data_IF_335368669831
#
_entry.id   IF_335368669831
#
_cell.length_a   1.000
_cell.length_b   1.000
_cell.length_c   1.000
_cell.angle_alpha   90.00
_cell.angle_beta   90.00
_cell.angle_gamma   90.00
#
_symmetry.space_group_name_H-M   'P 1'
#
loop_
_entity.id
_entity.type
_entity.pdbx_description
1 polymer ?
#
# COMPACT_ATOMS: atom_id res chain seq x y z
N UNK A 1 -55.38 19.36 31.92
CA UNK A 1 -55.69 19.26 30.31
C UNK A 1 -55.04 20.14 29.75
N UNK A 2 -53.53 20.92 29.10
CA UNK A 2 -53.01 19.35 28.08
C UNK A 2 -51.41 19.60 28.81
N UNK A 3 -50.93 19.12 28.99
CA UNK A 3 -49.15 18.92 28.80
C UNK A 3 -48.34 18.28 27.77
N UNK A 4 -49.16 17.81 26.83
CA UNK A 4 -48.70 16.94 25.92
C UNK A 4 -48.72 17.72 24.68
N UNK A 5 -48.46 19.54 24.68
CA UNK A 5 -48.82 19.83 23.94
C UNK A 5 -47.42 20.70 22.88
N UNK A 6 -46.06 20.09 23.70
CA UNK A 6 -44.64 20.54 23.01
C UNK A 6 -43.65 20.00 23.35
N UNK A 7 -44.16 18.74 23.37
CA UNK A 7 -42.65 17.96 23.34
C UNK A 7 -42.38 17.40 21.51
N UNK A 8 -43.69 17.27 21.18
CA UNK A 8 -43.28 16.87 19.32
C UNK A 8 -42.87 17.91 18.60
N UNK A 9 -43.74 19.12 19.05
CA UNK A 9 -43.18 20.42 18.06
C UNK A 9 -42.10 21.03 18.09
N UNK A 10 -41.81 20.77 19.30
CA UNK A 10 -39.88 21.45 19.95
C UNK A 10 -38.92 20.51 19.20
N UNK A 11 -39.49 18.94 18.88
CA UNK A 11 -38.94 17.94 18.23
C UNK A 11 -38.71 18.32 16.83
N UNK A 12 -39.87 18.49 16.30
CA UNK A 12 -40.02 19.24 14.74
C UNK A 12 -39.26 20.27 14.28
N UNK A 13 -39.29 21.35 14.60
CA UNK A 13 -38.43 22.82 15.04
C UNK A 13 -36.71 22.12 15.18
N UNK A 14 -36.80 21.28 16.06
CA UNK A 14 -34.98 21.05 15.96
C UNK A 14 -34.34 20.13 14.64
N UNK A 15 -35.85 19.29 14.34
CA UNK A 15 -35.22 18.37 13.09
C UNK A 15 -35.56 19.50 11.63
N UNK A 16 -36.34 20.46 11.69
CA UNK A 16 -36.27 21.56 10.55
C UNK A 16 -34.95 22.44 10.77
N UNK A 17 -34.38 22.72 11.78
CA UNK A 17 -33.36 23.95 11.67
C UNK A 17 -31.75 23.29 11.84
N UNK A 18 -31.60 21.99 11.34
CA UNK A 18 -30.64 21.19 10.67
C UNK A 18 -30.61 21.65 9.36
N UNK A 19 -29.25 22.41 9.04
CA UNK A 19 -28.96 22.34 7.78
C UNK A 19 -28.62 20.93 7.33
N UNK A 20 -28.99 20.42 5.99
CA UNK A 20 -28.84 18.84 5.67
C UNK A 20 -27.43 18.63 5.21
N UNK A 21 -26.67 19.55 5.23
CA UNK A 21 -25.37 19.05 4.32
C UNK A 21 -24.46 18.47 5.12
N UNK A 22 -24.63 17.91 6.49
CA UNK A 22 -23.53 17.53 7.86
C UNK A 22 -23.46 16.06 8.04
N UNK A 23 -25.31 15.54 7.79
CA UNK A 23 -25.12 14.40 8.37
C UNK A 23 -24.56 13.33 7.51
N UNK A 24 -24.24 13.65 5.84
CA UNK A 24 -23.81 12.68 4.81
C UNK A 24 -22.07 12.19 5.80
N UNK A 25 -21.27 12.66 6.75
CA UNK A 25 -19.93 12.73 7.23
C UNK A 25 -19.91 12.47 8.43
N UNK A 26 -20.95 11.94 8.78
CA UNK A 26 -21.18 11.06 10.22
C UNK A 26 -20.67 9.87 10.59
N UNK A 27 -19.97 9.39 11.29
CA UNK A 27 -19.99 7.72 11.62
C UNK A 27 -21.28 7.45 12.19
N UNK A 28 -22.14 6.49 11.46
CA UNK A 28 -23.41 5.65 12.70
C UNK A 28 -22.97 5.08 13.71
N UNK A 29 -21.99 4.56 14.04
CA UNK A 29 -21.76 4.48 15.41
C UNK A 29 -21.31 5.05 16.74
N UNK A 30 -20.56 6.23 16.14
CA UNK A 30 -20.37 7.47 17.11
C UNK A 30 -20.71 8.60 17.67
N UNK A 31 -21.36 8.81 16.11
CA UNK A 31 -22.21 10.39 15.84
C UNK A 31 -20.85 11.30 15.64
N UNK A 32 -19.26 10.92 15.67
CA UNK A 32 -18.65 11.79 15.06
C UNK A 32 -18.12 12.66 13.71
N UNK A 33 -17.32 12.79 13.45
CA UNK A 33 -17.05 13.15 11.88
C UNK A 33 -16.39 11.73 11.22
N UNK A 34 -16.18 11.36 10.07
CA UNK A 34 -15.85 10.40 9.17
C UNK A 34 -14.89 10.80 8.98
N UNK A 35 -13.68 9.65 9.66
CA UNK A 35 -12.03 9.99 9.02
C UNK A 35 -11.58 9.54 7.62
N UNK A 36 -10.37 9.56 7.64
CA UNK A 36 -9.91 9.56 6.03
C UNK A 36 -10.21 7.78 5.86
N UNK A 37 -9.83 7.52 7.29
CA UNK A 37 -9.70 6.10 6.88
C UNK A 37 -11.11 5.13 7.30
N UNK A 38 -12.33 5.84 6.93
CA UNK A 38 -13.70 5.39 7.05
C UNK A 38 -13.79 4.48 6.04
N UNK A 39 -14.56 3.38 6.44
CA UNK A 39 -15.14 2.33 6.00
C UNK A 39 -16.50 2.64 5.21
N UNK A 40 -17.14 2.70 3.94
CA UNK A 40 -18.11 2.19 3.96
C UNK A 40 -18.72 1.09 3.02
N UNK A 41 -19.71 0.54 3.35
CA UNK A 41 -19.57 -1.26 3.45
C UNK A 41 -21.07 -1.04 2.10
N UNK A 42 -21.24 -2.42 1.46
CA UNK A 42 -22.09 -2.07 0.42
C UNK A 42 -23.49 -1.96 1.17
N UNK A 43 -24.25 -1.80 2.05
CA UNK A 43 -25.79 -1.51 2.17
C UNK A 43 -25.31 0.31 2.57
N UNK A 44 -24.61 1.00 1.76
CA UNK A 44 -24.25 2.42 1.86
C UNK A 44 -23.93 2.79 3.28
N UNK A 45 -24.07 2.10 4.27
CA UNK A 45 -23.56 2.76 5.90
C UNK A 45 -22.11 3.33 5.97
N UNK A 46 -21.57 4.10 6.25
CA UNK A 46 -20.11 4.47 6.43
C UNK A 46 -19.80 4.25 7.82
N UNK A 47 -18.68 3.87 8.27
CA UNK A 47 -18.54 3.83 9.83
C UNK A 47 -17.05 4.63 9.53
N UNK A 48 -16.55 4.92 10.70
CA UNK A 48 -14.86 5.21 11.44
C UNK A 48 -14.66 3.68 11.24
N UNK A 49 -13.19 3.15 11.30
CA UNK A 49 -12.92 1.97 11.62
C UNK A 49 -13.10 1.13 12.87
N UNK A 50 -11.98 2.05 13.59
CA UNK A 50 -11.84 1.73 14.94
C UNK A 50 -13.17 1.31 15.99
N UNK A 51 -14.51 2.40 15.75
CA UNK A 51 -15.61 2.28 16.01
C UNK A 51 -16.26 0.74 15.42
N UNK A 52 -16.52 0.44 14.28
CA UNK A 52 -16.93 -0.66 13.26
C UNK A 52 -16.19 -2.31 13.33
N UNK A 53 -14.84 -2.29 13.61
CA UNK A 53 -13.80 -2.97 14.11
C UNK A 53 -14.01 -3.79 15.58
N UNK A 54 -14.62 -2.96 16.75
CA UNK A 54 -14.72 -3.04 17.92
C UNK A 54 -16.32 -3.95 18.10
N UNK A 55 -16.89 -3.27 17.41
CA UNK A 55 -18.19 -3.80 17.04
C UNK A 55 -18.34 -4.85 16.20
N UNK A 56 -17.81 -5.22 15.44
CA UNK A 56 -17.53 -6.91 14.67
C UNK A 56 -16.88 -7.44 15.70
N UNK A 57 -16.31 -7.41 16.46
CA UNK A 57 -15.48 -7.67 17.59
C UNK A 57 -16.66 -8.56 18.73
N UNK A 58 -17.70 -7.73 19.25
CA UNK A 58 -18.75 -8.02 19.82
C UNK A 58 -19.50 -8.80 19.69
N UNK A 59 -19.60 -8.91 17.97
CA UNK A 59 -20.75 -9.94 17.27
C UNK A 59 -19.95 -11.44 17.32
N UNK A 60 -18.60 -11.12 17.07
CA UNK A 60 -17.63 -12.28 17.25
C UNK A 60 -17.06 -13.26 18.51
N UNK A 61 -17.73 -12.47 19.50
CA UNK A 61 -17.16 -13.23 20.95
C UNK A 61 -17.38 -14.78 21.10
N UNK A 62 -18.34 -15.36 20.66
CA UNK A 62 -18.16 -16.97 20.45
C UNK A 62 -16.85 -17.85 19.63
N UNK A 63 -16.46 -16.76 18.42
CA UNK A 63 -15.48 -16.97 18.22
C UNK A 63 -13.75 -16.84 18.62
N UNK A 64 -13.71 -15.63 19.56
CA UNK A 64 -12.61 -15.73 20.14
C UNK A 64 -12.15 -16.17 21.29
N UNK A 65 -10.82 -16.83 21.57
CA UNK A 65 -10.20 -17.39 22.56
C UNK A 65 -10.89 -16.33 23.69
N UNK A 66 -11.25 -16.76 25.04
CA UNK A 66 -11.43 -15.82 26.28
C UNK A 66 -12.19 -14.74 26.01
N UNK A 67 -13.12 -14.65 24.90
CA UNK A 67 -13.72 -13.58 25.04
C UNK A 67 -15.54 -13.67 25.47
N UNK A 68 -16.38 -12.69 25.92
CA UNK A 68 -17.83 -12.92 26.06
C UNK A 68 -18.41 -13.52 25.17
N UNK A 69 -19.43 -14.81 25.31
CA UNK A 69 -20.30 -15.04 24.22
C UNK A 69 -20.81 -14.11 23.29
N UNK A 70 -21.44 -13.55 22.14
CA UNK A 70 -22.01 -13.15 21.80
C UNK A 70 -23.90 -13.21 22.51
N UNK A 71 -24.49 -12.03 22.59
CA UNK A 71 -25.41 -11.68 22.89
C UNK A 71 -26.68 -13.14 22.67
N UNK A 72 -27.08 -13.52 24.02
CA UNK A 72 -27.89 -14.68 23.89
C UNK A 72 -29.21 -14.56 23.35
N UNK A 73 -29.43 -13.28 22.85
CA UNK A 73 -30.81 -13.09 22.73
C UNK A 73 -30.95 -12.64 20.90
N UNK A 74 -29.35 -13.10 20.33
CA UNK A 74 -28.78 -12.55 18.92
C UNK A 74 -29.44 -14.42 18.81
N UNK A 75 -30.86 -14.03 17.90
CA UNK A 75 -31.58 -15.14 17.13
C UNK A 75 -30.69 -15.58 15.70
N UNK A 76 -30.23 -14.12 15.08
CA UNK A 76 -29.41 -14.43 13.77
C UNK A 76 -27.60 -14.61 13.92
N UNK A 77 -27.52 -15.55 13.92
CA UNK A 77 -26.18 -16.42 14.17
C UNK A 77 -25.23 -15.91 13.08
N UNK A 78 -23.91 -15.64 13.08
CA UNK A 78 -23.38 -15.57 11.93
C UNK A 78 -22.33 -17.06 11.84
N UNK A 79 -21.47 -16.94 10.86
CA UNK A 79 -20.11 -18.19 10.67
C UNK A 79 -19.46 -17.10 10.82
N UNK A 80 -18.43 -18.07 11.10
CA UNK A 80 -16.93 -17.54 11.23
C UNK A 80 -16.05 -16.62 10.40
N UNK A 81 -16.82 -16.82 9.41
CA UNK A 81 -16.02 -15.48 8.32
C UNK A 81 -16.94 -14.39 7.56
N UNK A 82 -18.21 -14.47 8.72
CA UNK A 82 -19.40 -13.23 8.39
C UNK A 82 -19.30 -11.93 9.22
N UNK A 83 -19.74 -11.17 8.91
CA UNK A 83 -20.01 -9.62 9.76
C UNK A 83 -21.38 -9.54 9.53
N UNK A 84 -21.93 -8.44 10.66
CA UNK A 84 -23.41 -7.77 10.25
C UNK A 84 -22.92 -6.36 10.51
N UNK A 85 -23.39 -5.58 9.32
CA UNK A 85 -23.57 -4.36 9.78
C UNK A 85 -24.00 -3.79 11.24
N UNK A 86 -23.86 -3.04 11.68
CA UNK A 86 -24.19 -1.98 12.86
C UNK A 86 -25.53 -1.61 12.90
N UNK A 87 -25.78 -0.47 11.99
CA UNK A 87 -26.93 -0.06 11.57
C UNK A 87 -28.08 -1.48 11.19
N UNK A 88 -27.98 -1.53 9.60
CA UNK A 88 -29.06 -2.01 8.92
C UNK A 88 -28.73 -4.10 9.04
N UNK A 89 -28.33 -4.57 10.04
CA UNK A 89 -27.72 -6.02 10.34
C UNK A 89 -28.27 -6.55 9.10
N UNK A 90 -27.69 -6.09 7.62
CA UNK A 90 -27.15 -6.82 6.42
C UNK A 90 -25.89 -7.66 7.12
N UNK A 91 -25.83 -9.20 6.70
CA UNK A 91 -24.97 -9.62 6.62
C UNK A 91 -23.97 -9.66 5.15
N UNK A 92 -22.47 -9.66 5.63
CA UNK A 92 -21.61 -9.73 4.72
C UNK A 92 -20.82 -11.11 4.65
N UNK A 93 -20.09 -11.58 3.74
CA UNK A 93 -19.38 -12.84 3.34
C UNK A 93 -18.13 -12.20 3.53
N UNK A 94 -17.42 -12.45 4.35
CA UNK A 94 -15.95 -12.13 4.43
C UNK A 94 -15.51 -11.31 5.81
N UNK A 95 -14.38 -10.76 6.44
CA UNK A 95 -13.94 -10.30 7.29
C UNK A 95 -13.88 -8.98 6.81
N UNK A 96 -13.55 -8.03 7.64
CA UNK A 96 -12.99 -6.67 8.01
C UNK A 96 -12.26 -6.67 6.80
N UNK A 97 -11.77 -5.13 6.16
CA UNK A 97 -10.21 -5.19 5.40
C UNK A 97 -9.68 -4.63 7.05
N UNK A 98 -7.82 -5.30 6.32
CA UNK A 98 -7.09 -4.48 7.35
C UNK A 98 -7.39 -3.71 7.58
N UNK A 99 -6.31 -2.91 8.66
CA UNK A 99 -6.22 -1.21 9.06
C UNK A 99 -5.40 -1.00 7.92
N UNK A 100 -5.19 0.64 7.69
CA UNK A 100 -4.93 1.48 6.95
C UNK A 100 -3.42 1.81 7.61
N UNK A 101 -3.25 2.06 8.93
CA UNK A 101 -2.24 1.85 9.50
C UNK A 101 -1.93 0.34 10.14
N UNK A 102 -0.46 0.38 9.61
CA UNK A 102 0.66 -0.94 9.84
C UNK A 102 1.06 -1.25 11.46
N UNK A 103 0.52 -0.03 12.07
CA UNK A 103 -0.05 -0.38 13.73
C UNK A 103 -1.47 -0.45 14.11
N UNK A 104 -2.72 -0.92 13.31
CA UNK A 104 -3.88 -1.20 13.31
C UNK A 104 -4.62 -1.90 14.40
N UNK A 105 -5.24 -2.48 15.13
CA UNK A 105 -5.11 -3.58 15.43
C UNK A 105 -5.63 -4.85 14.71
N UNK A 106 -5.12 -6.01 15.11
CA UNK A 106 -5.46 -7.17 14.17
C UNK A 106 -5.78 -8.29 15.13
N UNK A 107 -7.00 -8.95 14.76
CA UNK A 107 -7.64 -10.09 15.17
C UNK A 107 -8.53 -10.99 14.72
N UNK A 108 -8.33 -12.44 14.62
CA UNK A 108 -8.68 -13.45 14.06
C UNK A 108 -10.15 -13.67 14.00
N UNK A 109 -10.47 -13.92 12.60
CA UNK A 109 -12.09 -14.01 12.72
C UNK A 109 -12.59 -12.18 12.65
N UNK A 110 -12.29 -11.35 12.94
CA UNK A 110 -12.63 -9.79 12.42
C UNK A 110 -11.86 -9.16 11.23
N UNK A 111 -10.46 -9.09 11.39
CA UNK A 111 -9.82 -8.72 10.13
C UNK A 111 -8.64 -9.57 9.70
N UNK A 112 -8.55 -10.49 10.31
CA UNK A 112 -7.63 -11.95 9.68
C UNK A 112 -8.09 -13.06 9.76
N UNK A 113 -7.66 -13.87 8.97
CA UNK A 113 -6.82 -13.79 7.63
C UNK A 113 -7.09 -12.89 6.59
N UNK A 114 -6.17 -12.26 5.96
CA UNK A 114 -6.57 -11.45 5.06
C UNK A 114 -6.93 -11.80 3.53
N UNK A 115 -6.91 -13.55 3.35
CA UNK A 115 -7.23 -14.21 2.27
C UNK A 115 -9.05 -14.11 2.60
N UNK A 116 -9.72 -14.31 3.74
CA UNK A 116 -11.18 -13.50 4.07
C UNK A 116 -11.89 -12.41 4.47
N UNK A 117 -10.29 -11.46 3.92
CA UNK A 117 -11.08 -10.32 4.15
C UNK A 117 -11.75 -10.05 2.97
N UNK A 118 -12.79 -9.33 3.11
CA UNK A 118 -13.54 -8.07 1.69
C UNK A 118 -12.82 -6.87 1.71
N UNK A 119 -11.98 -6.77 0.41
CA UNK A 119 -11.63 -5.33 0.01
C UNK A 119 -12.47 -4.47 -1.06
N UNK A 120 -12.91 -3.36 -0.28
CA UNK A 120 -13.96 -2.49 -0.86
C UNK A 120 -13.48 -1.76 -1.98
N UNK A 121 -11.62 -1.65 -2.58
CA UNK A 121 -10.96 -1.01 -3.22
C UNK A 121 -10.47 -1.92 -4.72
N UNK A 122 -10.41 -1.41 -5.44
CA UNK A 122 -9.43 -2.14 -6.68
C UNK A 122 -8.62 -1.67 -7.13
N UNK A 123 -7.10 -2.40 -7.26
CA UNK A 123 -6.13 -1.53 -7.84
C UNK A 123 -6.94 -0.97 -9.10
N UNK A 124 -6.17 -0.04 -8.65
CA UNK A 124 -6.18 1.42 -10.18
C UNK A 124 -4.82 1.26 -10.71
N UNK A 125 -3.83 0.24 -10.68
CA UNK A 125 -2.73 0.11 -11.82
C UNK A 125 -3.33 -0.36 -13.12
N UNK A 126 -2.64 0.08 -14.02
CA UNK A 126 -2.72 0.28 -15.31
C UNK A 126 -1.20 -0.47 -16.17
N UNK A 127 -0.99 -1.45 -16.39
CA UNK A 127 -0.42 -2.70 -17.01
C UNK A 127 0.30 -1.42 -18.47
N UNK A 128 1.63 -0.92 -18.20
CA UNK A 128 2.34 -0.26 -19.13
C UNK A 128 3.21 -1.12 -20.41
N UNK A 129 3.07 -2.60 -20.41
CA UNK A 129 3.85 -3.04 -21.30
C UNK A 129 3.25 -5.08 -20.75
N UNK A 130 3.22 -5.77 -21.96
CA UNK A 130 3.04 -7.09 -22.09
C UNK A 130 2.08 -7.24 -22.80
N UNK A 131 1.49 -8.40 -22.25
CA UNK A 131 -0.36 -8.75 -23.26
C UNK A 131 -1.59 -8.05 -22.90
N UNK A 132 -1.00 -7.32 -21.11
CA UNK A 132 -2.30 -7.01 -21.00
C UNK A 132 -1.96 -5.03 -20.68
N UNK A 133 -1.26 -4.48 -21.61
CA UNK A 133 -1.14 -3.31 -21.87
C UNK A 133 -2.30 -2.50 -21.83
N UNK A 134 -2.55 -1.45 -21.18
CA UNK A 134 -3.52 -0.54 -21.03
C UNK A 134 -4.64 -0.85 -20.21
N UNK A 135 -4.34 -2.61 -20.13
CA UNK A 135 -5.52 -3.38 -18.70
C UNK A 135 -5.53 -2.82 -17.06
N UNK A 136 -6.14 -2.52 -16.95
CA UNK A 136 -5.98 -2.63 -15.24
C UNK A 136 -6.44 -3.46 -14.59
N UNK A 137 -5.52 -3.91 -13.11
CA UNK A 137 -5.08 -4.80 -12.17
C UNK A 137 -6.88 -5.66 -11.69
N UNK A 138 -7.52 -4.68 -11.89
CA UNK A 138 -8.76 -5.43 -11.05
C UNK A 138 -8.78 -6.13 -9.65
N UNK A 139 -7.85 -6.52 -8.80
CA UNK A 139 -7.64 -7.03 -7.93
C UNK A 139 -7.77 -6.23 -6.29
N UNK A 140 -8.92 -6.71 -6.15
CA UNK A 140 -9.02 -6.32 -4.46
C UNK A 140 -7.87 -6.04 -4.09
N UNK A 141 -8.38 -4.43 -3.64
CA UNK A 141 -6.85 -4.03 -2.12
C UNK A 141 -7.72 -2.76 -1.09
N UNK A 142 -6.56 -2.49 -0.29
CA UNK A 142 -7.05 -1.21 0.56
C UNK A 142 -6.22 -0.81 -0.06
N UNK A 143 -6.91 0.69 -0.14
CA UNK A 143 -6.26 1.55 -1.04
C UNK A 143 -5.90 1.89 -2.56
N UNK A 144 -5.18 2.38 -3.15
CA UNK A 144 -4.92 2.77 -4.35
C UNK A 144 -4.36 1.29 -5.35
N UNK A 145 -3.19 0.96 -4.44
CA UNK A 145 -2.92 -0.70 -5.28
C UNK A 145 -2.80 -1.61 -4.33
N UNK A 146 -2.59 -2.74 -5.12
CA UNK A 146 -2.45 -4.13 -4.52
C UNK A 146 -0.81 -4.37 -3.68
N UNK A 147 -1.12 -4.94 -2.86
CA UNK A 147 0.73 -5.11 -2.19
C UNK A 147 2.14 -5.25 -3.28
N UNK A 148 1.63 -5.64 -4.08
CA UNK A 148 2.82 -5.91 -5.22
C UNK A 148 3.18 -4.94 -6.08
N UNK A 149 1.62 -3.99 -6.61
CA UNK A 149 1.94 -2.72 -7.57
C UNK A 149 1.95 -1.44 -6.54
N UNK A 150 1.68 -1.59 -5.06
CA UNK A 150 2.70 -0.36 -4.43
C UNK A 150 4.01 -0.16 -4.15
N UNK A 151 4.62 -1.63 -4.00
CA UNK A 151 6.28 -1.73 -4.39
C UNK A 151 6.41 -1.29 -5.47
N UNK A 152 5.61 -1.34 -6.92
CA UNK A 152 6.49 -1.24 -7.95
C UNK A 152 6.29 0.44 -8.06
N UNK A 153 5.06 0.88 -7.76
CA UNK A 153 4.94 2.53 -7.71
C UNK A 153 6.21 2.88 -6.76
N UNK A 154 6.30 2.15 -5.74
CA UNK A 154 7.25 3.20 -4.27
C UNK A 154 8.84 3.12 -5.14
N UNK A 155 9.04 1.96 -5.94
CA UNK A 155 10.63 1.88 -6.24
C UNK A 155 10.63 2.99 -7.53
N UNK A 156 9.21 3.37 -8.38
CA UNK A 156 9.19 4.12 -9.42
C UNK A 156 9.69 5.28 -9.03
N UNK A 157 8.41 5.99 -8.17
CA UNK A 157 9.10 7.04 -7.29
C UNK A 157 10.67 7.47 -6.72
N UNK A 158 11.31 6.07 -5.85
CA UNK A 158 12.34 6.48 -4.88
C UNK A 158 13.74 6.98 -6.91
N UNK A 159 13.38 5.94 -8.09
CA UNK A 159 14.17 6.22 -9.19
C UNK A 159 13.85 7.47 -9.59
N UNK A 160 13.06 8.07 -9.58
CA UNK A 160 12.60 9.81 -9.87
C UNK A 160 13.72 10.81 -9.31
N UNK A 161 13.31 10.12 -8.04
CA UNK A 161 14.03 11.05 -7.00
C UNK A 161 15.67 11.13 -7.33
N UNK A 162 16.06 9.72 -7.11
CA UNK A 162 17.24 9.33 -7.50
C UNK A 162 18.29 9.80 -8.65
N UNK A 163 17.51 10.32 -9.62
CA UNK A 163 17.63 10.39 -11.35
C UNK A 163 18.18 12.03 -11.13
N UNK A 164 17.65 12.77 -9.72
CA UNK A 164 17.55 14.39 -9.91
C UNK A 164 18.96 14.47 -9.59
N UNK A 165 19.84 13.78 -8.77
CA UNK A 165 21.05 13.97 -8.35
C UNK A 165 22.36 14.03 -9.14
N UNK A 166 22.23 13.07 -10.46
CA UNK A 166 23.63 12.55 -10.66
C UNK A 166 23.77 13.33 -11.92
N UNK A 167 24.48 14.29 -12.07
CA UNK A 167 24.81 15.08 -13.41
C UNK A 167 25.55 14.16 -14.32
N UNK A 168 25.44 13.56 -15.39
CA UNK A 168 26.06 13.50 -16.37
C UNK A 168 27.27 13.45 -17.13
N UNK A 169 28.32 13.17 -16.70
CA UNK A 169 29.60 13.71 -17.02
C UNK A 169 29.79 12.86 -18.44
N UNK A 170 30.62 13.50 -19.41
CA UNK A 170 30.99 12.78 -20.16
C UNK A 170 32.43 11.78 -19.93
N UNK A 171 32.60 10.44 -20.66
CA UNK A 171 33.65 9.83 -20.26
C UNK A 171 34.91 10.18 -21.23
N UNK A 172 36.20 10.49 -20.17
CA UNK A 172 37.23 11.01 -20.23
C UNK A 172 38.24 10.35 -21.31
N UNK A 173 37.79 8.93 -21.51
CA UNK A 173 38.84 7.93 -22.52
C UNK A 173 39.12 8.34 -24.00
N UNK A 174 40.07 8.59 -24.36
CA UNK A 174 40.19 9.16 -25.76
C UNK A 174 40.47 8.00 -26.69
N UNK A 175 39.62 8.10 -27.60
CA UNK A 175 39.52 6.53 -28.93
C UNK A 175 40.93 6.79 -29.61
N UNK A 176 41.57 5.16 -29.29
CA UNK A 176 43.10 5.34 -30.32
C UNK A 176 43.04 4.58 -31.48
N UNK A 177 41.71 4.19 -32.27
CA UNK A 177 41.50 3.68 -33.35
C UNK A 177 40.52 3.71 -33.46
N UNK A 178 39.95 3.62 -34.98
CA UNK A 178 38.87 3.76 -36.16
C UNK A 178 38.27 5.29 -36.44
N UNK A 179 37.28 5.37 -36.94
CA UNK A 179 37.03 6.82 -37.54
C UNK A 179 37.08 8.45 -36.85
N UNK A 180 36.89 8.09 -35.24
CA UNK A 180 36.78 8.68 -34.62
C UNK A 180 38.32 8.71 -33.18
N UNK A 181 39.42 8.45 -34.31
CA UNK A 181 40.38 8.73 -33.09
C UNK A 181 40.98 9.71 -32.34
N UNK A 182 41.39 10.08 -31.64
CA UNK A 182 41.53 11.13 -30.83
C UNK A 182 40.57 12.00 -30.08
N UNK A 183 39.43 11.66 -30.55
CA UNK A 183 37.99 12.33 -29.42
C UNK A 183 37.86 11.31 -28.67
N UNK A 184 37.51 12.22 -27.62
CA UNK A 184 36.76 11.75 -26.13
C UNK A 184 35.37 10.65 -26.29
N UNK A 185 35.26 9.57 -26.05
CA UNK A 185 34.24 8.55 -26.20
C UNK A 185 32.80 9.42 -25.68
N UNK A 186 31.80 8.80 -26.95
CA UNK A 186 30.59 9.73 -26.79
C UNK A 186 29.50 9.50 -25.67
N UNK A 187 30.14 8.84 -24.82
CA UNK A 187 29.23 7.68 -23.63
C UNK A 187 29.60 8.54 -22.54
N UNK A 188 28.38 9.09 -21.36
CA UNK A 188 28.17 8.97 -20.11
C UNK A 188 29.66 8.02 -19.23
N UNK A 189 30.02 9.10 -18.29
CA UNK A 189 31.15 8.54 -17.17
C UNK A 189 30.01 7.85 -16.20
N UNK A 190 30.45 7.12 -15.08
CA UNK A 190 29.48 6.50 -14.26
C UNK A 190 30.13 6.98 -12.66
N UNK A 191 29.66 8.43 -12.29
CA UNK A 191 30.28 8.74 -11.19
C UNK A 191 30.37 7.52 -10.05
N UNK A 192 31.45 7.85 -9.26
CA UNK A 192 32.60 9.07 -9.19
C UNK A 192 33.79 8.76 -10.11
N UNK A 193 33.75 7.42 -10.97
CA UNK A 193 34.76 6.84 -12.24
C UNK A 193 34.48 8.40 -13.67
N UNK A 194 35.37 8.99 -13.91
CA UNK A 194 35.42 9.70 -14.92
C UNK A 194 35.16 8.51 -16.73
N UNK A 195 35.34 7.17 -16.63
CA UNK A 195 35.11 6.40 -17.34
C UNK A 195 33.60 5.69 -18.00
N UNK A 196 33.50 5.66 -18.55
CA UNK A 196 32.35 5.08 -18.97
C UNK A 196 32.24 3.73 -18.51
N UNK A 197 31.03 2.63 -18.20
CA UNK A 197 31.30 1.16 -17.64
C UNK A 197 32.42 0.32 -18.54
N UNK A 198 32.38 0.01 -19.96
CA UNK A 198 33.27 -0.36 -20.74
C UNK A 198 35.10 -0.09 -20.63
N UNK A 199 35.27 1.36 -20.61
CA UNK A 199 36.55 1.74 -20.59
C UNK A 199 36.82 2.12 -18.71
N UNK A 200 36.35 1.88 -17.69
CA UNK A 200 36.35 1.29 -16.56
C UNK A 200 37.14 -0.17 -15.87
N UNK A 201 35.84 -0.81 -16.85
CA UNK A 201 35.95 -2.43 -16.77
C UNK A 201 37.70 -2.42 -17.04
N UNK A 202 37.74 -2.18 -18.41
CA UNK A 202 39.13 -2.14 -19.38
C UNK A 202 40.19 -1.71 -18.63
N UNK A 203 40.40 -0.31 -18.23
CA UNK A 203 41.64 0.15 -16.97
C UNK A 203 41.43 -0.57 -15.86
N UNK A 204 40.87 -1.44 -15.65
CA UNK A 204 40.82 -2.38 -14.31
C UNK A 204 41.46 -3.50 -14.65
N UNK A 205 41.00 -4.31 -15.50
CA UNK A 205 41.84 -5.52 -16.35
C UNK A 205 43.52 -4.82 -16.70
N UNK A 206 43.53 -3.65 -17.14
CA UNK A 206 44.93 -3.12 -17.22
C UNK A 206 45.75 -2.89 -16.07
N UNK A 207 44.74 -3.06 -15.06
CA UNK A 207 46.04 -2.82 -13.52
C UNK A 207 46.71 -4.14 -13.22
N UNK A 208 45.47 -4.61 -13.62
CA UNK A 208 45.58 -6.39 -12.86
C UNK A 208 46.43 -7.10 -13.85
N UNK A 209 46.61 -7.28 -14.94
CA UNK A 209 47.31 -7.63 -15.92
C UNK A 209 49.00 -7.32 -15.54
N UNK A 210 49.30 -5.46 -15.08
CA UNK A 210 50.53 -5.21 -15.25
C UNK A 210 50.96 -5.63 -13.61
N UNK A 211 49.86 -6.31 -12.85
CA UNK A 211 50.42 -6.79 -11.75
C UNK A 211 50.97 -8.07 -11.38
N UNK A 212 50.06 -8.66 -12.52
CA UNK A 212 50.91 -10.42 -12.44
C UNK A 212 52.02 -10.63 -13.22
N UNK A 213 51.90 -9.91 -14.05
CA UNK A 213 53.38 -9.68 -14.64
C UNK A 213 54.87 -8.99 -14.56
N UNK A 214 54.87 -8.82 -12.75
CA UNK A 214 55.48 -8.04 -12.30
C UNK A 214 56.21 -8.89 -11.33
N UNK A 215 56.13 -10.38 -10.85
CA UNK A 215 56.85 -11.36 -10.31
C UNK A 215 58.08 -12.15 -11.23
N UNK A 216 59.20 -11.72 -10.63
CA UNK A 216 60.32 -12.17 -11.47
C UNK A 216 60.38 -14.07 -11.28
N UNK A 217 60.93 -14.79 -12.49
CA UNK A 217 60.99 -16.07 -11.99
C UNK A 217 62.10 -16.63 -11.36
N UNK A 218 61.48 -17.35 -9.79
CA UNK A 218 62.75 -17.95 -8.60
C UNK A 218 63.25 -18.82 -9.66
N UNK A 219 64.97 -18.77 -10.52
CA UNK A 219 65.81 -19.60 -10.35
C UNK A 219 65.71 -21.07 -9.38
N UNK A 220 65.53 -22.24 -10.67
CA UNK A 220 65.18 -23.35 -9.50
C UNK A 220 67.16 -23.24 -9.86
N UNK A 221 67.43 -23.56 -8.18
CA UNK A 221 69.25 -24.26 -8.00
C UNK A 221 68.60 -25.88 -7.78
N UNK A 222 68.86 -26.46 -8.91
CA UNK A 222 69.34 -28.36 -8.87
C UNK A 222 70.68 -28.59 -8.06
N UNK A 223 70.48 -29.12 -6.98
CA UNK A 223 71.57 -29.53 -6.59
C UNK A 223 72.47 -30.05 -6.87
#
# INVERSE_FOLDING_TARGET
MNITENFFDNLYQILDDDNDSDQENLCLITGEQLLKDSIKLECSHSFNYIPLFNEVKKQKGNFIPNSKPSNYYESDRLNKYQFKCPYCRKKYNGLLPPNSDDNGPVLLYVNYPLSKCIFLDKCKYIFASGLKKNVSCNRGCSGEYCKSHAKIMERRQNKKKNKTSIKKTPCNHVLKRGPRKGQCCGKNSRPPALFCKAHYTAQLNTVITNITTNIPPQAFVTI
#
